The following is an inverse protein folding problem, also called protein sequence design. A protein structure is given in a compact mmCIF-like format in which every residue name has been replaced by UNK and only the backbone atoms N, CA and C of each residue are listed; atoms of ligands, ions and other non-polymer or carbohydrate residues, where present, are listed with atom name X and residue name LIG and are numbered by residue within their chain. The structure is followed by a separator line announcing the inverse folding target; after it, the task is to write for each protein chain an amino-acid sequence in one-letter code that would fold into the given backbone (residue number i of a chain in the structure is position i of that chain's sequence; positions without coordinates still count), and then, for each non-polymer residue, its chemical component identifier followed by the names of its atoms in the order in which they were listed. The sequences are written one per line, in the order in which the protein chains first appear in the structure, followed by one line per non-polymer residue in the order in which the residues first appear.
data_IF_253623775670
#
_entry.id   IF_253623775670
#
_cell.length_a   1.000
_cell.length_b   1.000
_cell.length_c   1.000
_cell.angle_alpha   90.00
_cell.angle_beta   90.00
_cell.angle_gamma   90.00
#
_symmetry.space_group_name_H-M   'P 1'
#
loop_
_entity.id
_entity.type
_entity.pdbx_description
1 polymer ?
#
# COMPACT_ATOMS: atom_id res chain seq x y z
N UNK A 1 -37.89 -30.85 -20.20
CA UNK A 1 -36.37 -29.80 -20.76
C UNK A 1 -36.41 -28.67 -20.53
N UNK A 2 -37.99 -27.85 -20.27
CA UNK A 2 -37.75 -26.64 -20.02
C UNK A 2 -37.32 -26.19 -18.67
N UNK A 3 -37.72 -26.51 -17.64
CA UNK A 3 -37.20 -26.53 -16.31
C UNK A 3 -35.83 -26.78 -15.95
N UNK A 4 -34.95 -27.57 -16.48
CA UNK A 4 -34.04 -27.63 -16.39
C UNK A 4 -33.04 -26.44 -17.03
N UNK A 5 -33.42 -26.19 -17.81
CA UNK A 5 -32.67 -24.69 -18.78
C UNK A 5 -33.22 -23.83 -17.80
N UNK A 6 -34.42 -23.47 -17.51
CA UNK A 6 -34.60 -22.28 -16.57
C UNK A 6 -33.82 -22.36 -15.01
N UNK A 7 -33.86 -23.72 -13.92
CA UNK A 7 -32.79 -23.89 -13.23
C UNK A 7 -31.54 -23.55 -13.52
N UNK A 8 -30.79 -23.87 -14.75
CA UNK A 8 -29.54 -23.12 -15.23
C UNK A 8 -29.23 -21.61 -15.38
N UNK A 9 -30.02 -21.33 -15.85
CA UNK A 9 -29.96 -19.81 -16.25
C UNK A 9 -30.31 -19.07 -14.61
N UNK A 10 -31.10 -19.41 -13.89
CA UNK A 10 -30.89 -18.90 -12.57
C UNK A 10 -29.78 -18.75 -11.81
N UNK A 11 -29.09 -20.08 -12.17
CA UNK A 11 -27.69 -20.65 -11.50
C UNK A 11 -26.59 -19.62 -11.78
N UNK A 12 -26.69 -19.54 -13.31
CA UNK A 12 -25.84 -18.65 -14.56
C UNK A 12 -25.71 -17.46 -13.20
N UNK A 13 -26.85 -16.59 -13.48
CA UNK A 13 -26.94 -15.43 -12.81
C UNK A 13 -26.46 -15.04 -11.28
N UNK A 14 -27.12 -16.09 -10.36
CA UNK A 14 -26.09 -16.14 -9.20
C UNK A 14 -24.98 -16.84 -9.47
N UNK A 15 -24.29 -16.99 -9.87
CA UNK A 15 -23.00 -17.31 -10.27
C UNK A 15 -22.49 -16.10 -11.04
N UNK A 16 -23.40 -15.15 -11.67
CA UNK A 16 -21.93 -14.20 -12.50
C UNK A 16 -22.02 -12.47 -10.89
N UNK A 17 -23.09 -12.45 -10.37
CA UNK A 17 -23.25 -11.82 -8.81
C UNK A 17 -21.95 -12.55 -8.33
N UNK A 18 -21.96 -13.48 -7.69
CA UNK A 18 -20.72 -14.05 -6.83
C UNK A 18 -19.35 -13.62 -7.51
N UNK A 19 -19.38 -13.89 -8.72
CA UNK A 19 -17.75 -13.33 -9.71
C UNK A 19 -17.68 -11.98 -9.44
N UNK A 20 -18.79 -11.55 -9.51
CA UNK A 20 -19.16 -9.87 -9.70
C UNK A 20 -18.46 -9.17 -7.80
N UNK A 21 -18.82 -9.93 -7.02
CA UNK A 21 -18.95 -9.35 -5.50
C UNK A 21 -17.00 -10.05 -5.59
N UNK A 22 -16.46 -11.02 -5.95
CA UNK A 22 -15.19 -11.71 -5.73
C UNK A 22 -14.29 -10.74 -6.01
N UNK A 23 -14.75 -10.52 -7.49
CA UNK A 23 -13.48 -9.17 -7.74
C UNK A 23 -13.83 -7.52 -7.49
N UNK A 24 -15.30 -7.49 -6.53
CA UNK A 24 -15.25 -6.25 -5.91
C UNK A 24 -14.33 -6.35 -4.34
N UNK A 25 -14.91 -7.50 -3.67
CA UNK A 25 -13.52 -7.99 -2.82
C UNK A 25 -11.87 -7.97 -3.03
N UNK A 26 -11.47 -8.10 -4.10
CA UNK A 26 -10.14 -8.13 -4.44
C UNK A 26 -9.44 -6.76 -4.70
N UNK A 27 -10.25 -6.28 -5.84
CA UNK A 27 -10.17 -4.86 -5.82
C UNK A 27 -9.78 -3.64 -4.39
N UNK A 28 -10.76 -4.17 -3.60
CA UNK A 28 -10.67 -3.44 -2.35
C UNK A 28 -9.56 -4.02 -1.04
N UNK A 29 -9.35 -5.10 -1.42
CA UNK A 29 -8.02 -5.34 -0.69
C UNK A 29 -6.81 -4.66 -0.93
N UNK A 30 -6.79 -5.00 -2.46
CA UNK A 30 -5.23 -4.68 -3.28
C UNK A 30 -5.18 -3.21 -3.07
N UNK A 31 -6.51 -2.09 -2.56
CA UNK A 31 -6.60 -0.67 -2.55
C UNK A 31 -6.18 -0.42 -0.98
N UNK A 32 -6.53 -1.30 -0.42
CA UNK A 32 -6.04 -1.35 1.42
C UNK A 32 -4.86 -1.16 1.65
N UNK A 33 -4.20 -2.85 0.70
CA UNK A 33 -2.66 -2.98 0.70
C UNK A 33 -1.62 -1.75 0.00
N UNK A 34 -2.10 -1.22 -1.26
CA UNK A 34 -1.74 -0.12 -1.46
C UNK A 34 -1.66 1.21 -0.48
N UNK A 35 -2.88 1.48 -0.16
CA UNK A 35 -3.00 2.57 1.04
C UNK A 35 -1.38 2.34 2.25
N UNK A 36 -1.54 1.20 3.07
CA UNK A 36 -1.06 0.57 3.49
C UNK A 36 0.30 0.62 3.62
N UNK A 37 1.40 0.25 2.95
CA UNK A 37 1.88 0.26 1.97
C UNK A 37 2.77 2.00 2.09
N UNK A 38 2.02 2.84 1.23
CA UNK A 38 1.94 4.45 1.08
C UNK A 38 2.28 4.78 2.56
N UNK A 39 1.36 4.63 3.59
CA UNK A 39 1.43 4.85 4.80
C UNK A 39 2.67 4.26 5.67
N UNK A 40 3.20 3.12 5.38
CA UNK A 40 3.99 2.22 6.17
C UNK A 40 5.54 3.02 5.72
N UNK A 41 5.79 2.99 4.00
CA UNK A 41 6.75 3.66 3.65
C UNK A 41 6.90 4.89 4.20
N UNK A 42 6.15 6.20 3.91
CA UNK A 42 5.92 7.43 4.46
C UNK A 42 6.89 7.30 5.95
N UNK A 43 5.93 5.93 7.26
CA UNK A 43 6.41 6.47 7.96
C UNK A 43 7.67 6.05 8.45
N UNK A 44 8.00 4.89 7.93
CA UNK A 44 9.79 4.60 7.64
C UNK A 44 10.38 5.57 7.44
N UNK A 45 10.15 6.07 6.19
CA UNK A 45 11.39 7.11 5.48
C UNK A 45 11.65 8.30 6.57
N UNK A 46 10.28 8.91 7.32
CA UNK A 46 10.59 9.86 8.38
C UNK A 46 10.71 9.32 10.02
N UNK A 47 10.94 8.11 10.33
CA UNK A 47 11.43 7.36 11.65
C UNK A 47 13.24 7.49 10.65
N UNK A 48 13.11 6.97 9.69
CA UNK A 48 14.61 6.69 9.40
C UNK A 48 15.05 8.48 9.19
N UNK A 49 14.52 9.10 8.55
CA UNK A 49 15.42 10.73 8.78
C UNK A 49 15.52 11.05 10.04
N UNK A 50 14.34 10.73 11.17
CA UNK A 50 14.98 11.53 12.70
C UNK A 50 16.03 10.30 13.47
N UNK A 51 16.53 8.93 13.05
CA UNK A 51 17.21 8.23 13.40
C UNK A 51 18.94 8.44 12.88
N UNK A 52 18.86 9.09 12.07
CA UNK A 52 20.01 9.40 11.42
C UNK A 52 20.42 11.09 11.31
N UNK A 53 19.76 11.79 12.32
CA UNK A 53 19.97 13.22 12.85
C UNK A 53 19.29 14.26 11.95
N UNK A 54 18.42 14.12 10.81
CA UNK A 54 17.73 14.75 9.89
C UNK A 54 16.28 14.99 10.63
N UNK A 55 16.56 16.44 10.61
CA UNK A 55 14.59 17.09 10.27
C UNK A 55 14.01 16.72 8.81
N UNK A 56 12.57 16.25 9.07
CA UNK A 56 11.67 16.53 8.22
C UNK A 56 11.44 17.37 7.41
N UNK A 57 11.70 18.01 6.43
CA UNK A 57 11.12 19.12 5.70
C UNK A 57 9.64 18.80 4.92
N UNK A 58 8.32 19.53 5.50
CA UNK A 58 7.47 19.62 5.48
C UNK A 58 6.90 20.13 3.94
N UNK A 59 7.86 21.28 3.72
CA UNK A 59 7.23 21.57 2.59
C UNK A 59 7.83 20.91 1.23
N UNK A 60 9.10 20.64 1.40
CA UNK A 60 9.92 19.50 0.40
C UNK A 60 9.47 18.08 0.71
N UNK A 61 8.98 17.58 1.08
CA UNK A 61 8.50 16.36 1.41
C UNK A 61 10.46 15.41 1.85
N UNK A 62 10.88 16.24 1.92
CA UNK A 62 12.66 15.27 2.21
C UNK A 62 12.87 15.77 3.61
N UNK A 63 13.88 14.90 3.85
CA UNK A 63 14.78 14.66 5.19
C UNK A 63 15.93 15.67 4.76
N UNK A 64 16.30 17.02 5.58
CA UNK A 64 16.97 17.70 5.74
C UNK A 64 18.10 17.26 6.55
N UNK A 65 19.21 17.37 6.26
CA UNK A 65 20.25 16.84 7.41
C UNK A 65 20.85 18.01 7.49
N UNK A 66 21.44 18.26 9.00
CA UNK A 66 22.20 19.55 9.22
C UNK A 66 23.84 19.64 9.11
N UNK A 67 24.56 19.76 8.03
CA UNK A 67 26.03 19.43 8.33
C UNK A 67 27.12 19.85 9.26
N UNK A 68 26.25 20.80 10.38
CA UNK A 68 27.28 21.37 11.30
C UNK A 68 26.67 20.17 12.85
N UNK A 69 25.75 18.96 12.07
CA UNK A 69 26.16 17.96 13.18
C UNK A 69 26.72 17.05 12.78
N UNK A 70 27.19 17.01 11.93
CA UNK A 70 27.72 15.65 11.36
C UNK A 70 29.47 15.53 11.70
N UNK A 71 29.26 15.00 12.97
CA UNK A 71 30.85 14.49 13.38
C UNK A 71 30.49 13.68 13.29
N UNK A 72 30.79 12.96 11.82
CA UNK A 72 31.68 11.68 11.54
C UNK A 72 30.80 10.41 11.49
N UNK A 73 29.63 9.85 11.52
CA UNK A 73 28.99 9.27 10.87
C UNK A 73 28.33 9.10 9.63
N UNK A 74 28.60 9.06 8.39
CA UNK A 74 28.09 8.50 7.27
C UNK A 74 27.75 7.48 6.95
N UNK A 75 26.84 6.57 7.48
CA UNK A 75 26.55 5.13 7.58
C UNK A 75 25.54 5.34 5.99
N UNK A 76 26.21 4.61 4.82
CA UNK A 76 25.71 3.98 3.80
C UNK A 76 24.06 3.27 4.33
N UNK A 77 23.60 3.57 3.80
CA UNK A 77 22.54 2.47 3.36
C UNK A 77 22.19 1.62 2.84
N UNK A 78 22.56 0.42 2.97
CA UNK A 78 23.09 -0.72 2.63
C UNK A 78 21.59 -1.42 2.26
N UNK A 79 20.75 -1.25 1.55
CA UNK A 79 19.61 -1.95 1.55
C UNK A 79 20.04 -3.62 0.97
N UNK A 80 19.31 -4.44 1.61
CA UNK A 80 19.63 -5.95 0.77
C UNK A 80 18.43 -6.46 1.60
#
# INVERSE_FOLDING_TARGET
MATLKYIFIKLLKVLKWLVVILVSFIALIWIAVFIADTFFDNAAKKDSCADFGGAWDYDKDKCQYDPSQNNGHVVPLKIT
#
